data_IF_942850834370
#
_entry.id   IF_942850834370
#
_cell.length_a   1.000
_cell.length_b   1.000
_cell.length_c   1.000
_cell.angle_alpha   90.00
_cell.angle_beta   90.00
_cell.angle_gamma   90.00
#
_symmetry.space_group_name_H-M   'P 1'
#
loop_
_entity.id
_entity.type
_entity.pdbx_description
1 polymer ?
#
# COMPACT_ATOMS: atom_id res chain seq x y z
N UNK A 1 18.17 -10.40 7.96
CA UNK A 1 17.17 -9.84 7.51
C UNK A 1 15.99 -10.32 6.88
N UNK A 2 15.39 -10.91 8.16
CA UNK A 2 13.63 -11.35 6.95
C UNK A 2 12.80 -11.10 6.88
N UNK A 3 12.06 -11.17 5.51
CA UNK A 3 11.08 -10.24 5.32
C UNK A 3 9.64 -11.57 4.96
N UNK A 4 9.37 -10.53 4.95
CA UNK A 4 7.54 -11.49 4.28
C UNK A 4 6.44 -10.26 3.94
N UNK A 5 6.06 -11.09 2.76
CA UNK A 5 5.11 -10.46 1.70
C UNK A 5 3.88 -10.96 1.49
N UNK A 6 2.72 -9.87 1.48
CA UNK A 6 1.52 -10.46 1.56
C UNK A 6 1.04 -9.46 0.32
N UNK A 7 -0.19 -9.98 -0.59
CA UNK A 7 -0.28 -9.03 -1.83
C UNK A 7 -1.98 -9.32 -1.62
N UNK A 8 -2.13 -7.66 -2.05
CA UNK A 8 -3.51 -7.62 -2.78
C UNK A 8 -3.47 -7.37 -3.98
N UNK A 9 -5.44 -6.92 -4.36
CA UNK A 9 -5.34 -6.10 -5.68
C UNK A 9 -6.82 -5.13 -5.39
N UNK A 10 -6.80 -3.87 -6.21
CA UNK A 10 -7.77 -2.91 -6.26
C UNK A 10 -7.65 -2.62 -7.44
N UNK A 11 -9.09 -2.15 -7.70
CA UNK A 11 -9.72 -1.64 -9.28
C UNK A 11 -10.19 -0.17 -8.49
N UNK A 12 -9.77 1.01 -9.29
CA UNK A 12 -10.16 2.22 -9.28
C UNK A 12 -10.21 2.77 -10.32
N UNK A 13 -10.87 4.07 -10.02
CA UNK A 13 -10.52 5.47 -11.15
C UNK A 13 -10.10 6.26 -10.84
N UNK A 14 -9.35 7.39 -11.76
CA UNK A 14 -9.06 8.44 -11.01
C UNK A 14 -8.77 9.55 -12.54
N UNK A 15 -8.70 10.47 -12.49
CA UNK A 15 -7.96 11.25 -13.43
C UNK A 15 -6.53 12.08 -12.91
N UNK A 16 -6.07 12.62 -13.72
CA UNK A 16 -4.64 13.72 -13.34
C UNK A 16 -5.17 15.54 -14.14
N UNK A 17 -4.19 15.57 -12.74
CA UNK A 17 -4.11 17.36 -13.51
C UNK A 17 -2.97 17.71 -13.77
N UNK A 18 -2.36 18.01 -14.67
CA UNK A 18 -1.11 18.55 -15.58
C UNK A 18 -1.05 17.55 -17.43
N UNK A 19 -0.58 18.53 -18.06
CA UNK A 19 -0.51 18.16 -19.13
C UNK A 19 0.56 17.25 -19.23
N UNK A 20 1.55 16.79 -18.74
CA UNK A 20 2.64 15.86 -18.53
C UNK A 20 1.87 14.47 -18.45
N UNK A 21 0.82 14.56 -18.17
CA UNK A 21 -0.24 13.10 -18.17
C UNK A 21 -1.23 13.47 -19.07
N UNK A 22 -1.01 13.79 -20.13
CA UNK A 22 -1.74 12.96 -21.59
C UNK A 22 -2.93 12.79 -21.21
N UNK A 23 -3.33 12.12 -22.29
CA UNK A 23 -4.42 10.82 -22.11
C UNK A 23 -5.04 10.47 -20.70
N UNK A 24 -3.90 10.86 -19.70
CA UNK A 24 -4.05 10.26 -17.92
C UNK A 24 -5.33 11.42 -17.60
N UNK A 25 -5.24 12.38 -18.43
CA UNK A 25 -6.16 13.54 -18.02
C UNK A 25 -7.40 13.13 -17.41
N UNK A 26 -8.01 12.18 -18.43
CA UNK A 26 -9.67 11.83 -18.63
C UNK A 26 -9.69 11.21 -17.55
N UNK A 27 -10.31 10.74 -17.04
CA UNK A 27 -10.99 9.55 -16.47
C UNK A 27 -10.65 8.32 -16.47
N UNK A 28 -10.21 7.42 -15.98
CA UNK A 28 -9.78 6.38 -16.27
C UNK A 28 -9.50 5.16 -15.14
N UNK A 29 -9.70 3.82 -15.80
CA UNK A 29 -9.63 2.60 -14.38
C UNK A 29 -8.08 2.41 -14.75
N UNK A 30 -7.97 1.44 -13.29
CA UNK A 30 -6.73 1.10 -13.29
C UNK A 30 -7.10 0.02 -12.20
N UNK A 31 -6.14 -1.35 -12.69
CA UNK A 31 -5.60 -2.49 -11.71
C UNK A 31 -4.90 -2.75 -10.76
N UNK A 32 -4.59 -2.24 -9.82
CA UNK A 32 -2.89 -1.86 -9.04
C UNK A 32 -3.26 -3.69 -8.28
N UNK A 33 -1.63 -4.56 -8.68
CA UNK A 33 -1.43 -5.15 -7.51
C UNK A 33 -0.59 -4.66 -6.64
N UNK A 34 -0.81 -4.67 -5.39
CA UNK A 34 -0.14 -3.96 -4.07
C UNK A 34 0.42 -5.31 -3.67
N UNK A 35 2.27 -5.22 -3.21
CA UNK A 35 2.14 -5.76 -2.09
C UNK A 35 2.63 -5.06 -1.08
N UNK A 36 2.59 -5.87 0.34
CA UNK A 36 3.36 -5.35 1.63
C UNK A 36 4.03 -6.12 2.03
N UNK A 37 5.61 -5.92 1.93
CA UNK A 37 6.60 -6.18 2.73
C UNK A 37 7.01 -6.01 3.73
N UNK A 38 6.82 -6.79 5.06
CA UNK A 38 7.04 -6.29 6.42
C UNK A 38 8.41 -6.99 6.67
N UNK A 39 9.77 -6.45 7.42
CA UNK A 39 10.87 -6.76 7.83
C UNK A 39 11.17 -6.92 9.00
N UNK A 40 11.86 -7.94 9.74
CA UNK A 40 12.49 -7.99 11.08
C UNK A 40 13.93 -8.57 10.82
N UNK A 41 14.62 -7.99 12.04
CA UNK A 41 15.75 -8.36 12.37
C UNK A 41 16.07 -9.80 12.74
N UNK A 42 14.82 -10.24 13.59
CA UNK A 42 14.97 -11.73 13.91
C UNK A 42 13.20 -12.49 13.79
N UNK A 43 13.11 -13.28 14.30
CA UNK A 43 11.62 -13.93 14.20
C UNK A 43 11.32 -14.38 15.77
N UNK A 44 9.68 -14.28 15.81
CA UNK A 44 9.18 -13.80 17.05
C UNK A 44 9.38 -16.01 17.56
N UNK A 45 8.64 -16.56 18.63
CA UNK A 45 8.38 -17.37 19.24
C UNK A 45 8.19 -17.90 18.33
N UNK A 46 7.39 -18.20 17.35
CA UNK A 46 6.86 -19.37 16.44
C UNK A 46 7.52 -19.07 15.01
N UNK A 47 8.69 -18.31 14.58
CA UNK A 47 9.92 -18.59 14.06
C UNK A 47 8.99 -17.45 12.94
N UNK A 48 8.11 -16.76 13.26
CA UNK A 48 7.79 -16.09 12.29
C UNK A 48 8.18 -14.06 11.85
N UNK A 49 8.35 -13.69 11.32
CA UNK A 49 8.31 -11.79 11.16
C UNK A 49 6.86 -11.64 11.65
N UNK A 50 5.69 -11.98 11.52
CA UNK A 50 4.36 -11.56 11.47
C UNK A 50 3.57 -12.45 11.14
N UNK A 51 2.57 -12.63 11.93
CA UNK A 51 1.44 -13.59 11.54
C UNK A 51 0.66 -12.97 9.89
N UNK A 52 0.49 -14.07 8.94
CA UNK A 52 0.11 -13.89 7.48
C UNK A 52 -0.91 -13.50 7.72
N UNK A 53 -2.32 -13.86 8.30
CA UNK A 53 -3.04 -13.77 8.55
C UNK A 53 -3.72 -11.87 9.09
N UNK A 54 -2.50 -11.74 9.61
CA UNK A 54 -2.92 -10.20 10.09
C UNK A 54 -2.29 -9.44 8.87
N UNK A 55 -1.42 -9.70 8.78
CA UNK A 55 -0.54 -8.93 7.34
C UNK A 55 -1.78 -8.83 6.52
N UNK A 56 -2.42 -9.81 6.13
CA UNK A 56 -3.17 -10.07 4.81
C UNK A 56 -4.76 -8.77 5.71
N UNK A 57 -4.94 -9.31 6.68
CA UNK A 57 -6.49 -8.11 7.01
C UNK A 57 -5.73 -6.51 7.47
N UNK A 58 -4.46 -6.41 8.36
CA UNK A 58 -3.49 -5.01 7.60
C UNK A 58 -3.96 -4.45 5.92
N UNK A 59 -3.72 -4.95 5.34
CA UNK A 59 -3.68 -4.49 3.76
C UNK A 59 -4.82 -4.54 3.34
N UNK A 60 -5.89 -5.36 3.25
CA UNK A 60 -6.94 -5.14 3.15
C UNK A 60 -8.04 -4.01 3.54
N UNK A 61 -7.73 -4.04 4.88
CA UNK A 61 -8.76 -2.50 5.92
C UNK A 61 -7.88 -1.64 4.81
N UNK A 62 -7.12 -1.66 4.23
CA UNK A 62 -6.78 -0.09 4.01
C UNK A 62 -7.17 0.15 2.42
N UNK A 63 -6.95 -1.33 1.59
CA UNK A 63 -7.34 -1.14 0.38
C UNK A 63 -9.02 -1.24 0.38
N UNK A 64 -9.94 -1.98 0.87
CA UNK A 64 -10.94 -1.74 1.26
C UNK A 64 -11.83 -0.34 1.27
N UNK A 65 -10.92 0.55 1.18
CA UNK A 65 -11.15 2.30 1.68
C UNK A 65 -11.08 2.72 0.09
N UNK A 66 -10.53 2.10 -1.04
CA UNK A 66 -10.31 2.49 -2.24
C UNK A 66 -10.82 1.90 -3.10
N UNK A 67 -10.94 0.42 -3.21
CA UNK A 67 -11.65 -0.31 -3.90
C UNK A 67 -12.53 -0.77 -4.50
N UNK A 68 -13.14 -0.12 -5.91
CA UNK A 68 -14.38 0.31 -6.48
C UNK A 68 -14.47 1.60 -6.68
N UNK A 69 -13.67 2.56 -6.38
CA UNK A 69 -13.85 4.17 -6.01
C UNK A 69 -13.50 4.93 -6.96
N UNK A 70 -13.92 5.61 -7.59
CA UNK A 70 -13.50 6.97 -8.12
C UNK A 70 -12.26 7.75 -7.09
N UNK A 71 -11.32 7.78 -6.71
CA UNK A 71 -10.54 8.56 -6.15
C UNK A 71 -10.47 9.97 -6.10
N UNK A 72 -10.55 10.47 -7.16
CA UNK A 72 -10.85 11.97 -7.35
C UNK A 72 -12.09 12.34 -6.37
N UNK A 73 -13.13 11.58 -5.88
CA UNK A 73 -14.48 11.82 -5.57
C UNK A 73 -14.06 11.70 -4.15
N UNK A 74 -12.82 11.35 -3.55
CA UNK A 74 -12.92 10.90 -2.24
C UNK A 74 -11.86 12.08 -1.34
N UNK A 75 -12.67 12.54 0.00
CA UNK A 75 -12.30 13.41 0.49
C UNK A 75 -10.66 13.40 0.57
N UNK A 76 -10.12 12.22 1.53
CA UNK A 76 -8.52 11.90 1.55
C UNK A 76 -7.71 11.99 0.37
N UNK A 77 -8.06 12.41 -0.70
CA UNK A 77 -7.15 12.83 -1.49
C UNK A 77 -7.75 14.27 -2.43
N UNK A 78 -8.27 14.54 -2.13
CA UNK A 78 -8.60 16.06 -2.90
C UNK A 78 -7.60 16.99 -3.38
N UNK A 79 -7.66 17.64 -3.98
CA UNK A 79 -6.60 18.05 -4.82
C UNK A 79 -4.79 17.45 -4.60
N UNK A 80 -5.26 16.04 -4.81
CA UNK A 80 -4.00 15.24 -5.31
C UNK A 80 -4.04 14.47 -6.90
N UNK A 81 -3.19 14.59 -7.09
CA UNK A 81 -3.02 13.49 -8.23
C UNK A 81 -2.80 12.10 -7.60
N UNK A 82 -3.36 11.06 -7.84
CA UNK A 82 -3.25 9.68 -7.58
C UNK A 82 -2.46 8.77 -8.18
N UNK A 83 -1.50 9.46 -8.47
CA UNK A 83 -0.26 8.38 -9.13
C UNK A 83 0.49 7.07 -8.56
N UNK A 84 0.89 5.45 -8.95
CA UNK A 84 1.35 4.95 -8.18
C UNK A 84 2.18 5.25 -7.18
N UNK A 85 2.81 6.25 -7.07
CA UNK A 85 4.19 6.87 -6.09
C UNK A 85 3.35 7.53 -4.87
N UNK A 86 2.45 7.92 -5.16
CA UNK A 86 1.04 8.90 -3.82
C UNK A 86 0.86 7.69 -3.59
N UNK A 87 0.04 6.89 -4.30
CA UNK A 87 -0.37 5.76 -3.68
C UNK A 87 -0.17 4.42 -2.74
N UNK A 88 1.41 4.54 -3.19
CA UNK A 88 2.68 3.83 -2.57
C UNK A 88 2.31 4.53 -0.88
N UNK A 89 3.01 5.37 -1.11
CA UNK A 89 3.30 6.01 0.32
C UNK A 89 2.01 6.12 1.40
N UNK A 90 1.13 6.37 0.56
CA UNK A 90 -0.31 6.44 1.37
C UNK A 90 -0.74 5.23 1.82
N UNK A 91 -1.00 3.97 1.11
CA UNK A 91 -0.45 2.77 1.84
C UNK A 91 0.32 2.58 2.73
N UNK A 92 1.53 2.76 2.80
CA UNK A 92 2.58 2.54 3.77
C UNK A 92 1.99 3.29 4.99
N UNK A 93 1.70 4.56 5.28
CA UNK A 93 1.48 5.54 6.25
C UNK A 93 0.25 4.91 7.05
N UNK A 94 -0.78 4.27 6.51
CA UNK A 94 -1.92 3.50 6.40
C UNK A 94 -1.42 2.26 7.67
N UNK A 95 -0.61 1.26 6.71
CA UNK A 95 -0.62 0.05 7.85
C UNK A 95 0.55 0.40 8.38
N UNK A 96 1.25 1.42 8.38
CA UNK A 96 2.48 1.81 9.43
C UNK A 96 1.55 2.42 10.83
N UNK A 97 0.14 2.82 10.95
CA UNK A 97 -0.64 3.15 11.37
C UNK A 97 -0.67 2.32 12.34
N UNK A 98 -1.50 1.17 11.62
CA UNK A 98 -2.26 -0.22 12.50
C UNK A 98 -0.79 -0.73 13.43
N UNK A 99 0.27 -0.72 12.77
CA UNK A 99 1.65 -1.18 13.07
C UNK A 99 1.85 -0.85 14.30
N UNK A 100 1.57 0.53 14.71
CA UNK A 100 2.15 1.36 15.62
C UNK A 100 0.42 1.18 16.38
N UNK A 101 -0.10 0.80 16.39
CA UNK A 101 -1.45 0.89 17.02
C UNK A 101 -1.16 -0.66 17.89
N UNK A 102 -0.47 -1.36 17.64
CA UNK A 102 -0.43 -3.08 18.00
C UNK A 102 -0.99 -3.85 17.39
N UNK A 103 -2.00 -3.45 16.39
CA UNK A 103 -2.89 -4.25 15.26
C UNK A 103 -2.14 -5.56 14.34
N UNK A 104 -1.36 -5.57 14.52
CA UNK A 104 -0.60 -6.43 13.51
C UNK A 104 0.90 -7.57 14.82
N UNK A 105 0.63 -7.33 16.59
CA UNK A 105 1.51 -8.06 16.81
C UNK A 105 2.33 -7.18 18.00
N UNK A 106 2.98 -7.83 18.71
CA UNK A 106 4.14 -6.53 19.19
C UNK A 106 5.68 -7.33 19.26
N UNK A 107 5.41 -7.74 18.26
CA UNK A 107 7.36 -8.43 17.32
C UNK A 107 8.02 -7.14 17.00
N UNK A 108 8.71 -6.80 17.10
CA UNK A 108 9.29 -6.11 16.45
C UNK A 108 9.56 -5.77 14.98
N UNK A 109 9.06 -5.19 13.96
CA UNK A 109 9.46 -4.54 12.47
C UNK A 109 9.86 -3.44 12.28
N UNK A 110 11.36 -3.93 11.66
CA UNK A 110 12.36 -2.77 11.60
C UNK A 110 11.64 -2.00 10.24
N UNK A 111 10.83 -2.44 9.13
CA UNK A 111 10.68 -1.96 7.93
C UNK A 111 9.72 -2.11 7.71
N UNK A 112 8.98 -1.63 6.43
CA UNK A 112 7.56 -1.80 5.43
C UNK A 112 7.84 -1.07 4.58
N UNK A 113 7.46 -1.96 3.19
CA UNK A 113 8.10 -1.73 1.51
C UNK A 113 6.44 -1.65 0.99
N UNK A 114 6.27 -1.21 0.47
CA UNK A 114 5.33 -1.00 -0.30
C UNK A 114 5.06 -1.12 -1.73
N UNK A 115 4.65 -2.10 -2.68
CA UNK A 115 4.82 -2.27 -4.09
C UNK A 115 3.71 -1.80 -4.65
N UNK A 116 3.65 -1.15 -5.26
CA UNK A 116 2.41 -1.02 -6.23
C UNK A 116 2.48 -1.08 -7.56
N UNK A 117 2.01 -2.03 -8.11
CA UNK A 117 2.04 -2.63 -9.51
C UNK A 117 0.75 -1.82 -10.49
N UNK A 118 0.81 -1.11 -11.12
CA UNK A 118 0.30 -0.50 -12.20
C UNK A 118 -0.08 -1.51 -13.80
N UNK A 119 0.85 -2.52 -13.91
CA UNK A 119 0.72 -3.32 -14.94
C UNK A 119 2.18 -3.92 -14.80
N UNK A 120 2.40 -5.10 -15.38
CA UNK A 120 3.43 -6.33 -15.52
C UNK A 120 4.58 -5.32 -15.91
N UNK A 121 5.28 -4.03 -16.67
CA UNK A 121 5.85 -3.12 -16.85
C UNK A 121 6.21 -2.12 -16.15
N UNK A 122 5.70 -1.82 -15.30
CA UNK A 122 6.06 -0.49 -14.42
C UNK A 122 4.79 -0.44 -12.78
N UNK A 123 5.90 -0.08 -11.86
CA UNK A 123 5.36 -0.53 -10.93
C UNK A 123 6.58 0.74 -9.84
N UNK A 124 5.81 1.54 -9.00
CA UNK A 124 6.38 1.97 -7.54
C UNK A 124 6.60 1.79 -6.44
N UNK A 125 7.73 1.85 -5.79
CA UNK A 125 7.78 1.30 -4.42
C UNK A 125 7.54 2.56 -3.16
N UNK A 126 7.07 2.78 -1.93
CA UNK A 126 7.49 3.33 -1.36
C UNK A 126 8.14 2.67 0.14
N UNK A 127 9.36 2.67 0.62
CA UNK A 127 9.63 2.18 1.19
C UNK A 127 10.68 2.95 2.26
N UNK A 128 10.19 2.36 3.87
CA UNK A 128 10.98 3.44 4.62
C UNK A 128 11.17 2.82 6.50
N UNK A 129 12.51 2.54 7.19
CA UNK A 129 12.09 2.44 8.00
C UNK A 129 10.68 2.60 9.03
N UNK A 130 10.51 1.42 10.32
CA UNK A 130 9.80 1.67 11.62
C UNK A 130 10.33 1.96 12.66
N UNK A 131 9.91 2.41 13.34
CA UNK A 131 10.11 3.34 15.24
C UNK A 131 10.89 4.07 14.76
#
# INVERSE_FOLDING_TARGET
MFRLTVRDRVMIAHSFRGEIFGPAQQTHGATYIIDAEFRSKTLDAHNLVIDIGLAHDALHNVLKQINYQNLDQLTAFKGQNTTTEFLAQWVWRQIAEQIADGKLGDHPLCGLAITLKESDVAWAVYDSPLG
#
